data_IF_915965112002
#
_entry.id   IF_915965112002
#
_cell.length_a   1.000
_cell.length_b   1.000
_cell.length_c   1.000
_cell.angle_alpha   90.00
_cell.angle_beta   90.00
_cell.angle_gamma   90.00
#
_symmetry.space_group_name_H-M   'P 1'
#
loop_
_entity.id
_entity.type
_entity.pdbx_description
1 polymer ?
#
# COMPACT_ATOMS: atom_id res chain seq x y z
N UNK A 1 19.49 9.96 31.47
CA UNK A 1 18.36 8.50 31.56
C UNK A 1 17.78 8.94 30.28
N UNK A 2 17.72 8.32 29.05
CA UNK A 2 16.25 8.26 28.21
C UNK A 2 15.54 7.09 29.02
N UNK A 3 14.30 7.83 28.70
CA UNK A 3 13.17 6.62 29.21
C UNK A 3 13.08 5.77 28.27
N UNK A 4 13.17 4.42 28.88
CA UNK A 4 12.88 3.25 27.68
C UNK A 4 11.58 3.33 26.95
N UNK A 5 10.89 3.87 25.79
CA UNK A 5 9.74 3.72 25.20
C UNK A 5 9.20 2.31 25.39
N UNK A 6 8.32 2.07 26.14
CA UNK A 6 7.41 0.92 26.00
C UNK A 6 6.97 0.62 24.39
N UNK A 7 7.19 -0.59 24.15
CA UNK A 7 6.61 -1.02 22.97
C UNK A 7 5.40 -0.92 23.01
N UNK A 8 4.68 -0.51 21.62
CA UNK A 8 3.13 -0.39 21.52
C UNK A 8 2.28 -1.76 21.16
N UNK A 9 1.41 -1.82 21.80
CA UNK A 9 0.94 -3.39 21.63
C UNK A 9 0.31 -3.54 20.04
N UNK A 10 0.11 -4.81 19.27
CA UNK A 10 0.04 -4.74 18.01
C UNK A 10 -0.65 -4.31 17.40
N UNK A 11 -2.49 -3.97 17.98
CA UNK A 11 -3.31 -3.66 17.95
C UNK A 11 -3.59 -1.88 18.50
N UNK A 12 -3.44 -1.20 18.13
CA UNK A 12 -3.56 0.26 19.04
C UNK A 12 -4.20 1.18 18.34
N UNK A 13 -5.07 2.35 18.86
CA UNK A 13 -5.93 3.30 17.95
C UNK A 13 -4.94 4.65 18.49
N UNK A 14 -4.91 5.12 18.02
CA UNK A 14 -3.98 6.61 18.01
C UNK A 14 -4.79 6.78 17.33
N UNK A 15 -4.69 8.43 17.54
CA UNK A 15 -5.18 9.98 16.65
C UNK A 15 -4.81 9.71 15.55
N UNK A 16 -5.28 10.01 14.40
CA UNK A 16 -4.63 10.41 12.78
C UNK A 16 -4.05 11.84 13.05
N UNK A 17 -3.11 11.51 12.75
CA UNK A 17 -1.81 12.47 12.83
C UNK A 17 -2.65 13.90 11.55
N UNK A 18 -2.26 15.31 11.32
CA UNK A 18 -3.10 15.90 10.67
C UNK A 18 -2.84 15.75 9.29
N UNK A 19 -1.32 15.64 8.87
CA UNK A 19 -1.07 14.79 7.68
C UNK A 19 -1.73 13.89 7.00
N UNK A 20 -1.62 13.02 7.71
CA UNK A 20 -2.39 11.29 7.62
C UNK A 20 -3.75 11.58 7.14
N UNK A 21 -4.75 12.85 7.78
CA UNK A 21 -6.08 13.34 7.36
C UNK A 21 -5.86 13.47 5.97
N UNK A 22 -5.14 14.81 5.69
CA UNK A 22 -4.89 15.00 4.72
C UNK A 22 -4.60 14.16 3.48
N UNK A 23 -3.86 13.43 3.64
CA UNK A 23 -3.55 12.15 2.74
C UNK A 23 -4.72 11.66 2.41
N UNK A 24 -5.67 11.23 3.40
CA UNK A 24 -7.22 10.24 2.73
C UNK A 24 -7.84 11.25 2.28
N UNK A 25 -7.72 12.36 2.51
CA UNK A 25 -8.66 12.89 1.63
C UNK A 25 -8.25 13.37 0.27
N UNK A 26 -6.96 13.48 0.11
CA UNK A 26 -6.44 13.93 -1.27
C UNK A 26 -6.72 12.36 -2.06
N UNK A 27 -6.20 11.13 -1.33
CA UNK A 27 -6.36 10.09 -1.90
C UNK A 27 -7.42 9.79 -2.40
N UNK A 28 -9.06 10.36 -1.15
CA UNK A 28 -10.13 10.23 -2.03
C UNK A 28 -11.19 10.84 -2.97
N UNK A 29 -9.99 12.06 -3.27
CA UNK A 29 -10.46 13.29 -4.20
C UNK A 29 -9.81 12.16 -5.66
N UNK A 30 -8.67 11.67 -5.63
CA UNK A 30 -7.60 11.14 -6.29
C UNK A 30 -8.91 9.88 -6.82
N UNK A 31 -9.30 9.19 -5.98
CA UNK A 31 -9.76 7.97 -6.36
C UNK A 31 -11.53 8.43 -7.01
N UNK A 32 -11.80 9.41 -6.88
CA UNK A 32 -13.51 9.58 -7.44
C UNK A 32 -12.97 10.06 -8.74
N UNK A 33 -11.55 11.33 -9.34
CA UNK A 33 -11.41 11.30 -10.24
C UNK A 33 -10.89 10.03 -11.22
N UNK A 34 -10.72 8.80 -10.57
CA UNK A 34 -10.13 7.99 -10.95
C UNK A 34 -11.69 7.06 -11.74
N UNK A 35 -12.94 6.98 -10.67
CA UNK A 35 -14.09 6.68 -10.88
C UNK A 35 -14.59 7.26 -12.09
N UNK A 36 -14.44 8.78 -12.29
CA UNK A 36 -14.81 9.51 -13.47
C UNK A 36 -13.98 9.74 -14.86
N UNK A 37 -13.00 8.62 -14.50
CA UNK A 37 -11.79 8.87 -15.23
C UNK A 37 -12.23 8.85 -16.98
N UNK A 38 -13.44 8.33 -17.27
CA UNK A 38 -14.08 8.69 -18.63
C UNK A 38 -14.28 9.86 -19.19
N UNK A 39 -14.47 10.38 -18.09
CA UNK A 39 -14.74 12.06 -18.65
C UNK A 39 -13.64 13.35 -18.99
N UNK A 40 -12.65 12.31 -18.06
CA UNK A 40 -11.53 13.85 -17.89
C UNK A 40 -10.36 12.83 -18.70
N UNK A 41 -9.78 11.67 -19.26
CA UNK A 41 -8.98 11.33 -20.25
C UNK A 41 -9.47 10.26 -21.13
N UNK A 42 -8.68 10.75 -22.22
CA UNK A 42 -8.75 9.55 -23.58
C UNK A 42 -8.20 7.85 -23.29
N UNK A 43 -8.78 7.53 -24.31
CA UNK A 43 -8.27 6.01 -23.90
C UNK A 43 -7.13 5.85 -23.86
N UNK A 44 -5.91 5.85 -24.44
CA UNK A 44 -4.51 5.14 -24.20
C UNK A 44 -4.14 5.87 -22.91
N UNK A 45 -4.38 6.86 -22.26
CA UNK A 45 -4.20 7.90 -21.27
C UNK A 45 -4.92 7.32 -19.93
N UNK A 46 -6.42 6.92 -20.38
CA UNK A 46 -6.86 6.53 -18.87
C UNK A 46 -6.34 4.74 -18.19
N UNK A 47 -5.72 4.03 -19.42
CA UNK A 47 -5.37 3.07 -18.96
C UNK A 47 -3.96 3.69 -18.26
N UNK A 48 -3.05 4.19 -18.99
CA UNK A 48 -2.00 3.95 -17.84
C UNK A 48 -2.26 5.18 -16.56
N UNK A 49 -3.14 5.71 -16.66
CA UNK A 49 -3.71 6.36 -15.04
C UNK A 49 -4.35 5.21 -14.28
N UNK A 50 -4.94 4.64 -14.73
CA UNK A 50 -5.45 3.46 -14.37
C UNK A 50 -4.66 2.60 -13.83
N UNK A 51 -3.83 2.09 -14.46
CA UNK A 51 -2.33 1.29 -14.02
C UNK A 51 -1.74 1.86 -12.90
N UNK A 52 -1.30 3.25 -13.06
CA UNK A 52 -0.22 3.81 -12.09
C UNK A 52 -1.03 4.31 -10.94
N UNK A 53 -2.48 4.40 -10.66
CA UNK A 53 -3.29 4.59 -9.50
C UNK A 53 -2.87 3.28 -8.74
N UNK A 54 -3.08 1.99 -9.39
CA UNK A 54 -3.37 1.10 -8.65
C UNK A 54 -2.28 0.42 -8.12
N UNK A 55 -0.89 0.78 -9.46
CA UNK A 55 0.57 -0.07 -8.78
C UNK A 55 1.06 1.35 -7.68
N UNK A 56 0.82 2.26 -7.81
CA UNK A 56 2.12 3.60 -7.28
C UNK A 56 1.00 3.50 -5.94
N UNK A 57 -0.37 3.34 -5.48
CA UNK A 57 -0.91 2.90 -4.08
C UNK A 57 0.13 2.36 -3.18
N UNK A 58 -0.12 1.37 -4.01
CA UNK A 58 0.47 0.20 -3.13
C UNK A 58 1.86 0.10 -2.80
N UNK A 59 2.64 0.64 -3.90
CA UNK A 59 4.22 1.03 -3.20
C UNK A 59 4.17 2.55 -2.69
N UNK A 60 3.00 3.52 -2.41
CA UNK A 60 3.15 4.47 -1.52
C UNK A 60 2.68 4.16 -0.16
N UNK A 61 1.78 3.53 0.12
CA UNK A 61 1.37 2.61 0.97
C UNK A 61 2.61 1.76 2.15
N UNK A 62 3.44 1.23 1.41
CA UNK A 62 4.17 0.82 1.70
C UNK A 62 5.48 1.43 2.54
N UNK A 63 6.22 2.26 0.88
CA UNK A 63 7.64 3.12 0.97
C UNK A 63 7.17 4.28 2.20
N UNK A 64 6.32 5.20 2.26
CA UNK A 64 5.84 6.49 2.92
C UNK A 64 4.47 6.53 3.73
N UNK A 65 3.64 5.26 4.38
CA UNK A 65 2.68 4.89 4.72
C UNK A 65 2.92 3.90 6.03
N UNK A 66 4.09 3.15 6.35
CA UNK A 66 3.97 2.43 6.52
C UNK A 66 4.26 2.35 8.40
N UNK A 67 4.78 3.55 8.81
CA UNK A 67 4.46 3.93 10.27
C UNK A 67 2.99 3.88 10.40
N UNK A 68 2.81 4.84 9.57
CA UNK A 68 0.87 4.93 9.62
C UNK A 68 0.15 4.05 9.72
N UNK A 69 0.31 2.84 8.72
CA UNK A 69 -0.26 1.55 8.66
C UNK A 69 0.08 0.73 9.54
N UNK A 70 0.78 0.73 11.15
CA UNK A 70 0.88 -0.12 12.33
C UNK A 70 0.01 0.56 13.17
N UNK A 71 -0.58 2.08 13.25
CA UNK A 71 -1.78 2.29 13.22
C UNK A 71 -3.14 1.44 13.16
N UNK A 72 -3.54 1.09 14.11
CA UNK A 72 -4.94 0.07 13.24
C UNK A 72 -5.90 1.10 12.86
N UNK A 73 -6.09 2.50 13.35
CA UNK A 73 -7.11 2.77 12.82
C UNK A 73 -7.00 3.70 11.48
N UNK A 74 -5.24 3.70 10.92
CA UNK A 74 -5.17 3.86 9.54
C UNK A 74 -5.36 2.81 8.85
N UNK A 75 -4.94 1.30 9.47
CA UNK A 75 -5.00 0.29 8.25
C UNK A 75 -6.67 -0.13 7.78
N UNK A 76 -7.47 0.56 8.93
CA UNK A 76 -9.00 0.20 8.69
C UNK A 76 -9.21 0.57 7.24
N UNK A 77 -8.92 2.31 7.65
CA UNK A 77 -9.38 3.41 6.40
C UNK A 77 -8.91 2.79 5.11
N UNK A 78 -7.47 2.56 5.15
CA UNK A 78 -6.46 1.85 3.81
C UNK A 78 -7.35 0.96 3.53
N UNK A 79 -8.15 -0.24 4.44
CA UNK A 79 -8.85 -1.53 3.65
C UNK A 79 -10.12 -1.04 3.61
N UNK A 80 -10.44 0.12 3.99
CA UNK A 80 -11.74 0.64 3.40
C UNK A 80 -11.72 0.50 1.67
N UNK A 81 -10.65 1.88 1.89
CA UNK A 81 -9.83 1.84 -0.06
C UNK A 81 -9.70 0.56 -0.48
N UNK A 82 -9.15 -0.67 0.04
CA UNK A 82 -8.79 -1.94 -0.49
C UNK A 82 -9.91 -2.19 -1.20
N UNK A 83 -11.59 -2.16 -0.34
CA UNK A 83 -12.70 -2.29 -0.94
C UNK A 83 -13.46 -1.67 -1.77
N UNK A 84 -12.84 -0.69 -1.98
CA UNK A 84 -13.39 0.62 -2.96
C UNK A 84 -12.23 0.22 -4.00
N UNK A 85 -11.14 0.26 -4.09
CA UNK A 85 -10.53 -0.85 -5.26
C UNK A 85 -11.03 -2.08 -6.16
N UNK A 86 -11.12 -2.84 -5.11
CA UNK A 86 -11.71 -4.34 -5.62
C UNK A 86 -13.76 -3.75 -6.68
N UNK A 87 -14.45 -2.79 -5.59
CA UNK A 87 -15.63 -2.15 -6.48
C UNK A 87 -14.91 -1.42 -7.63
N UNK A 88 -14.15 -0.52 -7.68
CA UNK A 88 -13.53 0.08 -9.31
C UNK A 88 -13.11 -0.69 -9.94
N UNK A 89 -12.44 -2.43 -9.79
CA UNK A 89 -12.23 -3.22 -10.33
C UNK A 89 -13.26 -4.17 -11.11
N UNK A 90 -14.68 -4.15 -10.51
CA UNK A 90 -15.67 -4.51 -10.99
C UNK A 90 -16.14 -3.72 -11.54
N UNK A 91 -16.51 -2.35 -11.41
CA UNK A 91 -17.26 -1.18 -12.18
C UNK A 91 -16.37 -1.43 -13.98
N UNK A 92 -14.76 -1.67 -13.76
CA UNK A 92 -13.84 -1.56 -15.04
C UNK A 92 -13.85 -2.64 -15.78
N UNK A 93 -14.52 -3.54 -15.01
CA UNK A 93 -14.39 -5.09 -15.67
C UNK A 93 -15.38 -5.06 -16.83
N UNK A 94 -14.79 -5.41 -17.74
CA UNK A 94 -15.49 -5.62 -19.38
C UNK A 94 -15.57 -4.34 -19.96
N UNK A 95 -15.21 -3.40 -19.82
CA UNK A 95 -14.48 -2.17 -20.40
C UNK A 95 -13.05 -2.09 -21.28
N UNK A 96 -13.63 -2.17 -23.15
CA UNK A 96 -12.92 -2.47 -23.83
C UNK A 96 -11.45 -1.39 -23.99
N UNK A 97 -12.04 0.03 -23.62
CA UNK A 97 -11.14 0.83 -23.48
C UNK A 97 -10.07 0.85 -22.14
N UNK A 98 -9.82 -0.23 -21.99
CA UNK A 98 -9.05 -0.87 -20.42
C UNK A 98 -8.82 -2.20 -21.00
N UNK A 99 -8.50 -2.96 -21.76
CA UNK A 99 -8.38 -4.13 -22.73
C UNK A 99 -6.82 -3.71 -22.69
N UNK A 100 -5.90 -4.77 -22.26
CA UNK A 100 -4.46 -4.88 -22.19
C UNK A 100 -4.53 -6.41 -23.25
N UNK A 101 -3.47 -6.53 -23.29
CA UNK A 101 -3.12 -8.04 -24.51
C UNK A 101 -3.22 -9.02 -23.90
N UNK A 102 -3.26 -8.76 -22.49
CA UNK A 102 -2.97 -9.83 -21.53
C UNK A 102 -3.99 -10.04 -20.33
N UNK A 103 -4.96 -8.69 -20.60
CA UNK A 103 -5.62 -8.82 -19.41
C UNK A 103 -6.06 -7.18 -19.46
N UNK A 104 -6.62 -6.90 -18.14
CA UNK A 104 -7.07 -5.33 -17.64
C UNK A 104 -6.13 -4.55 -16.88
N UNK A 105 -5.88 -2.96 -17.41
CA UNK A 105 -5.73 -2.16 -16.50
C UNK A 105 -5.97 -1.95 -15.71
N UNK A 106 -7.69 -2.32 -15.08
CA UNK A 106 -7.73 -2.30 -13.39
C UNK A 106 -7.32 -3.21 -12.78
N UNK A 107 -6.82 -4.55 -13.41
CA UNK A 107 -6.74 -5.71 -12.58
C UNK A 107 -5.77 -5.41 -11.64
N UNK A 108 -4.91 -4.58 -11.31
CA UNK A 108 -4.10 -4.15 -10.00
C UNK A 108 -4.50 -3.94 -9.27
N UNK A 109 -6.02 -3.12 -9.21
CA UNK A 109 -6.66 -2.30 -8.02
C UNK A 109 -6.74 -3.87 -7.02
N UNK A 110 -7.23 -5.20 -7.70
CA UNK A 110 -7.36 -5.75 -6.53
C UNK A 110 -6.08 -6.77 -5.53
N UNK A 111 -4.85 -6.17 -5.92
CA UNK A 111 -3.49 -6.23 -4.95
C UNK A 111 -3.56 -5.72 -3.88
N UNK A 112 -4.52 -4.68 -3.49
CA UNK A 112 -4.24 -3.63 -2.04
C UNK A 112 -4.76 -4.14 -1.13
N UNK A 113 -5.88 -5.03 -1.03
CA UNK A 113 -6.00 -5.82 0.23
C UNK A 113 -5.30 -7.08 0.39
N UNK A 114 -4.62 -8.13 -0.54
CA UNK A 114 -3.61 -8.97 -0.48
C UNK A 114 -2.88 -8.27 0.36
N UNK A 115 -1.74 -6.86 -0.43
CA UNK A 115 -0.68 -6.44 0.27
C UNK A 115 -0.71 -5.93 1.41
N UNK A 116 -1.80 -5.39 1.63
CA UNK A 116 -2.40 -5.00 3.30
C UNK A 116 -2.37 -6.02 4.32
N UNK A 117 -3.19 -6.85 3.57
CA UNK A 117 -2.78 -8.30 4.80
C UNK A 117 -1.53 -8.79 5.01
N UNK A 118 -0.92 -8.99 3.66
CA UNK A 118 1.09 -9.36 4.06
C UNK A 118 1.92 -8.47 4.41
N UNK A 119 1.39 -6.80 4.78
CA UNK A 119 2.04 -6.00 5.46
C UNK A 119 1.81 -6.33 7.18
N UNK A 120 0.66 -6.22 7.60
CA UNK A 120 0.10 -7.05 8.67
C UNK A 120 0.73 -8.38 9.21
N UNK A 121 1.11 -9.27 8.19
CA UNK A 121 1.50 -10.79 8.55
C UNK A 121 2.87 -10.40 8.94
N UNK A 122 3.65 -9.51 8.09
CA UNK A 122 5.15 -9.69 8.07
C UNK A 122 5.18 -8.30 9.32
N UNK A 123 4.55 -7.74 9.63
CA UNK A 123 4.34 -6.86 10.76
C UNK A 123 4.65 -7.61 12.41
N UNK A 124 3.29 -8.09 12.06
CA UNK A 124 3.46 -9.99 13.20
C UNK A 124 4.72 -10.52 13.55
N UNK A 125 5.65 -11.10 12.33
CA UNK A 125 6.34 -12.00 12.35
C UNK A 125 7.52 -10.91 12.97
N UNK A 126 7.76 -9.83 12.26
CA UNK A 126 8.78 -8.85 12.73
C UNK A 126 9.15 -8.48 14.38
N UNK A 127 7.28 -8.53 14.75
CA UNK A 127 7.72 -8.55 16.22
C UNK A 127 7.91 -9.83 17.03
N UNK A 128 7.23 -10.73 16.54
CA UNK A 128 7.53 -11.99 17.19
C UNK A 128 9.11 -12.67 16.98
N UNK A 129 9.81 -12.42 15.56
CA UNK A 129 11.09 -12.79 16.07
C UNK A 129 11.89 -11.40 16.90
N UNK A 130 11.79 -10.48 16.45
CA UNK A 130 12.85 -9.58 16.68
C UNK A 130 12.42 -8.42 17.58
N UNK A 131 10.86 -8.82 18.39
CA UNK A 131 10.36 -7.72 19.34
C UNK A 131 10.47 -6.03 19.05
N UNK A 132 10.40 -5.71 18.05
CA UNK A 132 10.33 -4.86 17.42
C UNK A 132 9.34 -4.29 16.16
N UNK A 133 8.80 -3.58 16.19
CA UNK A 133 7.53 -3.25 14.99
C UNK A 133 8.50 -3.30 13.58
N UNK A 134 7.46 -3.51 12.33
CA UNK A 134 8.61 -3.90 10.94
C UNK A 134 8.80 -2.10 10.19
N UNK A 135 10.36 -2.34 9.69
CA UNK A 135 10.57 -1.09 9.43
C UNK A 135 11.00 -0.92 7.46
N UNK A 136 10.85 -0.47 6.88
CA UNK A 136 11.59 -0.38 5.61
C UNK A 136 12.95 0.24 5.63
N UNK A 137 13.77 -0.73 5.14
CA UNK A 137 14.91 -0.33 4.51
C UNK A 137 15.46 0.99 3.54
N UNK A 138 16.53 1.89 4.09
CA UNK A 138 17.00 3.13 3.52
C UNK A 138 17.66 2.58 2.33
N UNK A 139 17.79 3.15 1.64
CA UNK A 139 19.18 2.96 0.02
C UNK A 139 20.08 3.25 0.78
N UNK A 140 21.37 2.05 0.84
CA UNK A 140 23.03 2.23 1.12
C UNK A 140 22.86 2.00 3.12
N UNK A 141 21.95 1.21 3.32
CA UNK A 141 22.47 0.36 4.50
C UNK A 141 22.04 1.71 5.34
N UNK A 142 21.90 2.69 5.77
CA UNK A 142 21.41 3.61 6.87
C UNK A 142 20.56 3.40 7.53
N UNK A 143 19.98 4.24 8.42
CA UNK A 143 18.65 3.45 9.44
C UNK A 143 17.04 4.21 8.54
N UNK A 144 16.37 3.24 9.23
CA UNK A 144 15.17 3.82 8.73
C UNK A 144 14.63 4.95 7.97
N UNK A 145 13.59 4.79 7.06
CA UNK A 145 13.09 6.33 6.22
C UNK A 145 12.66 7.27 7.47
N UNK A 146 11.79 6.81 8.46
CA UNK A 146 11.15 7.66 8.85
C UNK A 146 11.48 7.81 10.52
N UNK A 147 11.80 6.60 10.80
CA UNK A 147 12.40 6.88 12.49
C UNK A 147 13.32 6.81 13.14
N UNK A 148 14.09 6.96 11.93
CA UNK A 148 16.19 6.49 12.35
C UNK A 148 16.03 5.52 13.13
N UNK A 149 15.67 4.57 12.91
CA UNK A 149 15.78 2.46 13.57
C UNK A 149 16.95 2.53 12.58
N UNK A 150 17.96 1.52 13.36
CA UNK A 150 18.92 0.74 12.97
C UNK A 150 18.66 -0.46 12.31
N UNK A 151 18.54 -0.81 11.09
CA UNK A 151 18.25 -2.03 10.36
C UNK A 151 19.12 -3.26 10.87
N UNK A 152 18.11 -4.11 10.80
CA UNK A 152 18.74 -5.71 10.97
C UNK A 152 18.83 -6.31 9.57
N UNK A 153 19.31 -7.72 9.12
CA UNK A 153 19.35 -8.17 8.19
C UNK A 153 17.68 -9.20 7.69
N UNK A 154 17.03 -9.45 9.40
CA UNK A 154 15.49 -9.84 9.27
C UNK A 154 14.93 -8.61 8.48
N UNK A 155 15.23 -7.28 8.80
CA UNK A 155 14.26 -6.39 8.02
C UNK A 155 14.54 -6.22 6.63
N UNK A 156 16.01 -6.54 6.00
CA UNK A 156 15.92 -6.84 4.48
C UNK A 156 14.98 -7.78 3.90
N UNK A 157 14.97 -8.91 5.19
CA UNK A 157 13.97 -10.51 4.04
C UNK A 157 12.77 -9.96 3.86
N UNK A 158 12.38 -9.59 5.30
CA UNK A 158 10.71 -9.16 5.40
C UNK A 158 10.68 -7.73 4.16
N UNK A 159 10.98 -7.25 3.94
CA UNK A 159 11.18 -5.88 2.92
C UNK A 159 11.13 -6.57 1.43
N UNK A 160 12.48 -7.71 1.14
CA UNK A 160 11.98 -8.20 0.09
C UNK A 160 10.99 -9.18 -0.26
N UNK A 161 10.50 -9.76 0.53
CA UNK A 161 8.89 -10.49 0.32
C UNK A 161 8.29 -9.44 -0.02
N UNK A 162 7.78 -8.40 0.84
CA UNK A 162 6.66 -7.57 0.42
C UNK A 162 7.25 -7.31 -1.01
N UNK A 163 8.38 -6.97 -1.47
CA UNK A 163 8.42 -6.04 -2.78
C UNK A 163 8.24 -7.02 -3.95
N UNK A 164 8.83 -8.19 -3.64
CA UNK A 164 8.66 -9.68 -4.97
C UNK A 164 7.02 -9.70 -4.51
N UNK A 165 6.26 -9.97 -3.34
CA UNK A 165 4.83 -9.66 -3.55
C UNK A 165 3.97 -8.80 -4.53
N UNK A 166 4.45 -7.94 -4.44
CA UNK A 166 3.98 -6.43 -5.00
C UNK A 166 4.41 -7.12 -6.70
N UNK A 167 5.49 -7.15 -7.03
CA UNK A 167 6.10 -6.89 -8.01
C UNK A 167 4.97 -8.49 -8.50
N UNK A 168 5.06 -9.53 -8.23
CA UNK A 168 4.38 -10.72 -8.53
C UNK A 168 3.16 -10.45 -8.61
N UNK A 169 2.30 -10.02 -7.36
CA UNK A 169 0.94 -9.75 -7.65
C UNK A 169 0.65 -8.62 -8.80
N UNK A 170 1.23 -7.71 -8.81
CA UNK A 170 1.40 -6.81 -10.32
C UNK A 170 1.15 -7.60 -11.93
N UNK A 171 2.53 -8.06 -11.91
CA UNK A 171 2.51 -9.34 -12.97
C UNK A 171 1.21 -9.74 -12.83
N UNK A 172 0.95 -10.87 -11.85
CA UNK A 172 -0.36 -11.77 -12.53
C UNK A 172 -1.48 -11.04 -12.86
N UNK A 173 -1.72 -9.86 -12.08
CA UNK A 173 -2.87 -8.77 -12.33
C UNK A 173 -3.52 -8.77 -13.70
N UNK A 174 -1.86 -8.35 -14.51
CA UNK A 174 -2.06 -7.91 -15.80
C UNK A 174 -2.18 -8.90 -16.81
N UNK A 175 -1.86 -10.08 -16.12
CA UNK A 175 -2.14 -11.33 -17.07
C UNK A 175 -3.07 -12.33 -17.33
N UNK A 176 -4.39 -11.67 -16.30
CA UNK A 176 -5.31 -12.98 -15.18
C UNK A 176 -6.51 -11.55 -15.51
#
# INVERSE_FOLDING_TARGET
MKKAKIPKPFIYYEELKYWEKTIFVIYAIITLCIAFSRLFFSEGVRQAVIFMYATLTQAFLYIFLYVSLRNFRSYLIWLCFGAIHIMLYLYFKGDYDLELPNGTASGPLLNTIPLLLLFQLLRFLSREFQKRDFVVPSKGGGPDLIENKELTAADYILFTIYMASLCGLNFLSVHY
#
